data_IF_076988452684
#
_entry.id   IF_076988452684
#
_cell.length_a   1.000
_cell.length_b   1.000
_cell.length_c   1.000
_cell.angle_alpha   90.00
_cell.angle_beta   90.00
_cell.angle_gamma   90.00
#
_symmetry.space_group_name_H-M   'P 1'
#
loop_
_entity.id
_entity.type
_entity.pdbx_description
1 polymer ?
#
# COMPACT_ATOMS: atom_id res chain seq x y z
N UNK A 1 -25.63 -1.61 -16.36
CA UNK A 1 -24.95 -2.61 -15.53
C UNK A 1 -23.64 -1.58 -15.66
N UNK A 2 -22.77 -1.06 -16.74
CA UNK A 2 -21.69 -0.50 -16.56
C UNK A 2 -21.67 1.19 -16.16
N UNK A 3 -23.08 1.69 -16.23
CA UNK A 3 -23.04 3.13 -15.74
C UNK A 3 -23.31 3.44 -14.40
N UNK A 4 -23.77 2.09 -14.20
CA UNK A 4 -23.95 2.02 -11.75
C UNK A 4 -22.93 2.11 -10.92
N UNK A 5 -21.81 1.49 -11.47
CA UNK A 5 -20.62 1.16 -10.53
C UNK A 5 -19.90 2.71 -10.93
N UNK A 6 -20.11 3.56 -11.50
CA UNK A 6 -19.41 5.07 -12.01
C UNK A 6 -19.80 6.11 -10.43
N UNK A 7 -21.66 5.86 -10.31
CA UNK A 7 -21.97 6.40 -9.06
C UNK A 7 -21.76 6.39 -8.23
N UNK A 8 -21.16 5.08 -7.39
CA UNK A 8 -20.85 4.98 -6.05
C UNK A 8 -19.34 5.14 -5.71
N UNK A 9 -18.66 5.86 -6.71
CA UNK A 9 -17.10 6.46 -6.56
C UNK A 9 -17.72 8.26 -6.40
N UNK A 10 -18.37 8.83 -6.50
CA UNK A 10 -18.66 10.42 -6.33
C UNK A 10 -19.36 10.21 -4.83
N UNK A 11 -18.36 10.17 -3.72
CA UNK A 11 -18.20 11.10 -2.68
C UNK A 11 -17.57 12.05 -2.88
N UNK A 12 -18.72 13.43 -2.74
CA UNK A 12 -18.16 14.67 -2.22
C UNK A 12 -17.39 14.46 -1.03
N UNK A 13 -16.55 15.18 -0.96
CA UNK A 13 -15.52 15.88 -0.26
C UNK A 13 -13.99 16.52 -0.87
N UNK A 14 -14.24 17.23 -0.67
CA UNK A 14 -13.28 18.44 -1.21
C UNK A 14 -11.84 18.08 -2.01
N UNK A 15 -11.88 18.17 -2.72
CA UNK A 15 -10.24 18.12 -3.72
C UNK A 15 -9.21 18.07 -3.19
N UNK A 16 -8.88 17.79 -2.07
CA UNK A 16 -7.29 17.84 -1.52
C UNK A 16 -6.86 17.42 -2.29
N UNK A 17 -5.33 17.39 -3.02
CA UNK A 17 -4.40 17.33 -4.27
C UNK A 17 -3.81 15.94 -3.39
N UNK A 18 -4.04 14.50 -4.08
CA UNK A 18 -3.29 13.42 -3.83
C UNK A 18 -2.35 13.38 -3.92
N UNK A 19 -1.36 13.22 -3.06
CA UNK A 19 -0.16 12.93 -2.74
C UNK A 19 0.36 11.80 -2.84
N UNK A 20 0.87 11.31 -4.27
CA UNK A 20 1.84 10.22 -4.79
C UNK A 20 2.75 10.74 -4.17
N UNK A 21 3.44 9.33 -4.07
CA UNK A 21 4.96 9.74 -3.76
C UNK A 21 5.92 10.41 -5.02
N UNK A 22 6.33 11.90 -4.39
CA UNK A 22 7.19 12.77 -5.23
C UNK A 22 7.83 11.63 -6.24
N UNK A 23 7.70 11.46 -7.67
CA UNK A 23 8.32 11.19 -8.27
C UNK A 23 9.49 11.19 -8.61
N UNK A 24 10.84 10.92 -8.67
CA UNK A 24 11.75 11.10 -9.25
C UNK A 24 11.79 11.06 -10.22
N UNK A 25 11.93 12.37 -10.86
CA UNK A 25 11.49 12.89 -12.50
C UNK A 25 12.18 12.00 -13.58
N UNK A 26 11.74 11.49 -14.52
CA UNK A 26 12.43 11.11 -16.09
C UNK A 26 13.73 11.35 -16.35
N UNK A 27 14.60 11.93 -15.36
CA UNK A 27 15.77 12.09 -15.49
C UNK A 27 16.90 11.70 -13.82
N UNK A 28 17.44 10.46 -13.84
CA UNK A 28 17.83 10.28 -12.63
C UNK A 28 18.56 11.17 -11.63
N UNK A 29 18.42 10.32 -10.37
CA UNK A 29 19.22 10.98 -8.97
C UNK A 29 18.59 12.06 -8.43
N UNK A 30 18.44 11.63 -7.18
CA UNK A 30 18.71 12.66 -5.93
C UNK A 30 19.80 13.81 -6.43
N UNK A 31 19.42 15.07 -7.25
CA UNK A 31 19.93 16.17 -6.76
C UNK A 31 19.40 17.60 -7.87
N UNK A 32 18.47 17.55 -8.11
CA UNK A 32 18.22 19.20 -8.47
C UNK A 32 18.62 20.17 -6.83
N UNK A 33 20.12 20.49 -6.51
CA UNK A 33 20.91 21.07 -5.88
C UNK A 33 19.18 22.40 -5.76
N UNK A 34 19.27 22.83 -4.73
CA UNK A 34 18.31 24.41 -4.59
C UNK A 34 19.91 24.98 -4.69
N UNK A 35 19.52 25.66 -6.03
CA UNK A 35 20.36 27.01 -6.97
C UNK A 35 19.77 28.21 -5.72
N UNK A 36 21.39 28.57 -5.57
CA UNK A 36 20.70 29.70 -4.54
C UNK A 36 20.14 30.64 -5.62
N UNK A 37 18.71 31.51 -5.29
CA UNK A 37 18.24 31.98 -5.57
C UNK A 37 19.40 33.68 -6.23
N UNK A 38 18.91 33.44 -7.63
CA UNK A 38 19.46 34.69 -8.25
C UNK A 38 18.12 35.15 -7.84
N UNK A 39 18.95 36.29 -6.72
CA UNK A 39 17.72 37.97 -7.00
C UNK A 39 17.72 38.58 -7.51
N UNK A 40 15.94 38.58 -8.68
CA UNK A 40 16.26 39.79 -9.63
C UNK A 40 15.38 40.48 -8.67
N UNK A 41 15.54 41.96 -8.93
CA UNK A 41 15.45 43.05 -7.92
C UNK A 41 13.76 43.51 -8.01
N UNK A 42 12.99 42.75 -8.16
CA UNK A 42 11.67 42.82 -7.52
C UNK A 42 10.94 41.27 -6.85
N UNK A 43 11.04 42.39 -5.67
CA UNK A 43 10.84 41.02 -4.09
C UNK A 43 9.46 40.27 -4.20
N UNK A 44 9.09 39.37 -5.00
CA UNK A 44 8.37 38.55 -5.04
C UNK A 44 8.48 37.39 -4.86
N UNK A 45 9.22 36.68 -3.48
CA UNK A 45 9.22 34.86 -3.71
C UNK A 45 8.05 34.14 -3.05
N UNK A 46 7.59 33.45 -4.30
CA UNK A 46 6.52 32.59 -4.04
C UNK A 46 7.59 31.02 -3.84
N UNK A 47 6.77 30.37 -3.29
CA UNK A 47 7.84 29.29 -3.17
C UNK A 47 6.84 28.39 -4.25
N UNK A 48 8.06 27.31 -5.11
CA UNK A 48 7.71 26.78 -6.07
C UNK A 48 6.81 25.67 -5.60
N UNK A 49 5.83 25.40 -5.19
CA UNK A 49 5.38 23.84 -4.64
C UNK A 49 5.24 23.08 -5.75
N UNK A 50 6.15 21.76 -5.49
CA UNK A 50 5.88 20.97 -6.80
C UNK A 50 4.55 20.27 -6.34
N UNK A 51 3.72 20.82 -7.93
CA UNK A 51 2.44 19.84 -7.48
C UNK A 51 2.47 18.40 -7.59
N UNK A 52 1.78 17.90 -7.22
CA UNK A 52 1.63 16.39 -7.47
C UNK A 52 1.00 16.25 -8.70
N UNK A 53 2.09 15.59 -9.45
CA UNK A 53 1.53 15.37 -10.92
C UNK A 53 0.84 14.07 -11.10
N UNK A 54 -0.57 14.37 -11.69
CA UNK A 54 -1.66 13.00 -11.80
C UNK A 54 -1.34 11.93 -12.74
N UNK A 55 -1.24 10.77 -12.36
CA UNK A 55 -0.71 9.60 -13.04
C UNK A 55 -1.23 9.71 -14.42
N UNK A 56 -0.62 9.50 -15.55
CA UNK A 56 -1.46 8.89 -16.89
C UNK A 56 -2.29 8.37 -17.05
N UNK A 57 -2.89 8.07 -17.86
CA UNK A 57 -3.83 7.22 -17.56
C UNK A 57 -3.41 5.43 -18.30
N UNK A 58 -2.06 5.14 -18.89
CA UNK A 58 -1.60 3.82 -18.96
C UNK A 58 -1.12 3.00 -17.68
N UNK A 59 -0.52 4.24 -16.31
CA UNK A 59 -0.40 4.11 -14.98
C UNK A 59 -1.68 3.92 -14.45
N UNK A 60 -2.62 4.71 -14.52
CA UNK A 60 -3.92 4.84 -14.10
C UNK A 60 -4.41 2.39 -14.25
N UNK A 61 -4.19 2.76 -15.56
CA UNK A 61 -4.89 1.14 -16.03
C UNK A 61 -4.23 0.16 -15.19
N UNK A 62 -2.97 0.17 -15.50
CA UNK A 62 -1.81 -0.30 -14.49
C UNK A 62 -2.04 -0.76 -13.37
N UNK A 63 -2.54 0.19 -12.43
CA UNK A 63 -2.81 0.21 -11.24
C UNK A 63 -4.17 -0.17 -11.04
N UNK A 64 -5.40 0.49 -11.59
CA UNK A 64 -6.42 -0.56 -11.16
C UNK A 64 -6.16 -2.43 -12.01
N UNK A 65 -5.77 -2.73 -12.98
CA UNK A 65 -5.09 -4.38 -12.90
C UNK A 65 -4.88 -4.88 -12.07
N UNK A 66 -3.80 -4.53 -11.32
CA UNK A 66 -2.99 -4.80 -9.84
C UNK A 66 -3.69 -4.51 -8.98
N UNK A 67 -5.23 -3.63 -8.64
CA UNK A 67 -6.23 -3.78 -7.97
C UNK A 67 -6.96 -4.56 -7.61
N UNK A 68 -7.16 -5.47 -9.21
CA UNK A 68 -7.78 -6.57 -9.32
C UNK A 68 -7.08 -7.94 -8.87
N UNK A 69 -6.38 -7.87 -9.12
CA UNK A 69 -5.16 -8.83 -8.45
C UNK A 69 -5.11 -9.13 -6.96
N UNK A 70 -4.74 -7.60 -6.65
CA UNK A 70 -4.79 -7.70 -4.95
C UNK A 70 -5.89 -8.10 -4.37
N UNK A 71 -7.52 -7.72 -4.55
CA UNK A 71 -8.96 -7.55 -4.07
C UNK A 71 -8.76 -9.34 -4.65
N UNK A 72 -8.61 -10.46 -5.35
CA UNK A 72 -8.65 -11.35 -5.73
C UNK A 72 -7.55 -12.58 -4.69
N UNK A 73 -6.78 -11.93 -4.64
CA UNK A 73 -5.70 -12.39 -3.14
C UNK A 73 -6.65 -12.18 -1.65
N UNK A 74 -6.63 -10.37 -1.93
CA UNK A 74 -7.65 -10.62 -0.16
C UNK A 74 -8.47 -11.26 -0.32
N UNK A 75 -9.82 -11.86 -0.95
CA UNK A 75 -10.42 -12.63 -0.94
C UNK A 75 -10.45 -13.79 -0.48
N UNK A 76 -9.50 -14.41 -1.25
CA UNK A 76 -8.99 -15.75 -1.40
C UNK A 76 -8.42 -16.13 0.03
N UNK A 77 -7.43 -15.27 0.67
CA UNK A 77 -6.85 -15.20 1.94
C UNK A 77 -8.07 -15.21 3.36
N UNK A 78 -8.88 -14.28 2.64
CA UNK A 78 -10.08 -14.06 3.86
C UNK A 78 -10.94 -15.55 3.72
N UNK A 79 -11.33 -16.30 2.61
CA UNK A 79 -12.13 -17.44 2.55
C UNK A 79 -11.50 -18.35 2.92
N UNK A 80 -10.24 -18.93 3.22
CA UNK A 80 -9.29 -19.86 3.42
C UNK A 80 -9.61 -19.55 5.16
N UNK A 81 -9.23 -18.10 5.69
CA UNK A 81 -8.88 -17.88 6.82
C UNK A 81 -10.33 -18.39 7.78
N UNK A 82 -11.69 -18.01 6.73
CA UNK A 82 -13.26 -18.29 7.30
C UNK A 82 -13.73 -19.59 7.64
N UNK A 83 -12.34 -20.86 7.14
CA UNK A 83 -12.90 -22.35 7.56
C UNK A 83 -11.85 -22.29 8.90
N UNK A 84 -11.21 -21.66 8.96
CA UNK A 84 -10.85 -21.56 10.68
C UNK A 84 -11.41 -21.42 11.74
N UNK A 85 -12.08 -22.11 12.95
CA UNK A 85 -13.15 -21.55 13.69
C UNK A 85 -12.04 -21.26 15.15
N UNK A 86 -10.90 -21.64 15.28
CA UNK A 86 -10.29 -21.53 16.57
C UNK A 86 -10.27 -19.90 16.60
N UNK A 87 -10.56 -19.55 17.74
CA UNK A 87 -10.85 -17.75 18.21
C UNK A 87 -9.85 -17.57 18.00
N UNK A 88 -8.08 -18.30 18.82
CA UNK A 88 -7.00 -17.64 19.00
C UNK A 88 -5.95 -18.21 18.15
N UNK A 89 -6.17 -18.64 17.09
CA UNK A 89 -5.15 -19.60 15.96
C UNK A 89 -4.78 -18.01 15.42
N UNK A 90 -3.27 -17.68 15.79
CA UNK A 90 -2.06 -16.92 16.02
C UNK A 90 -1.80 -16.74 14.35
N UNK A 91 -1.57 -17.67 13.82
CA UNK A 91 -1.44 -17.48 12.00
C UNK A 91 -2.62 -16.92 11.25
N UNK A 92 -3.61 -17.83 11.33
CA UNK A 92 -5.02 -16.85 10.75
C UNK A 92 -5.37 -15.28 11.32
N UNK A 93 -5.39 -14.79 12.69
CA UNK A 93 -5.43 -13.40 12.43
C UNK A 93 -3.96 -12.97 12.22
N UNK A 94 -3.03 -13.45 12.34
CA UNK A 94 -1.69 -12.88 11.48
C UNK A 94 -2.13 -12.67 10.00
N UNK A 95 -2.29 -13.32 9.47
CA UNK A 95 -2.77 -13.52 7.64
C UNK A 95 -3.68 -12.54 7.73
N UNK A 96 -4.87 -12.44 8.13
CA UNK A 96 -5.89 -11.37 8.03
C UNK A 96 -5.54 -10.19 8.28
N UNK A 97 -4.66 -9.74 9.37
CA UNK A 97 -4.25 -8.42 9.44
C UNK A 97 -3.24 -7.84 8.23
N UNK A 98 -1.90 -8.94 7.97
CA UNK A 98 -1.34 -8.58 6.74
C UNK A 98 -2.17 -8.51 5.29
N UNK A 99 -3.17 -9.12 5.67
CA UNK A 99 -3.87 -9.02 3.91
C UNK A 99 -5.04 -7.48 3.84
N UNK A 100 -5.47 -6.97 5.36
CA UNK A 100 -5.64 -5.69 5.57
C UNK A 100 -4.93 -4.55 5.33
N UNK A 101 -3.83 -5.11 6.04
CA UNK A 101 -2.86 -3.91 5.96
C UNK A 101 -2.47 -3.96 4.34
N UNK A 102 -1.82 -4.66 3.67
CA UNK A 102 -1.56 -4.88 2.14
C UNK A 102 -2.34 -4.37 1.42
N UNK A 103 -3.99 -4.39 1.49
CA UNK A 103 -4.52 -3.59 0.50
C UNK A 103 -5.09 -2.54 1.03
N UNK A 104 -4.77 -1.75 2.20
CA UNK A 104 -4.70 -0.24 3.06
C UNK A 104 -3.72 0.25 1.68
N UNK A 105 -2.72 0.11 1.76
CA UNK A 105 -1.26 0.24 1.46
C UNK A 105 -1.24 0.10 -0.40
N UNK A 106 -2.83 -0.94 -0.96
CA UNK A 106 -2.66 -0.51 -2.44
C UNK A 106 -3.69 0.39 -2.69
N UNK A 107 -4.78 0.49 -1.42
CA UNK A 107 -5.69 1.84 -1.65
C UNK A 107 -5.43 3.17 -2.19
N UNK A 108 -4.31 3.58 -1.10
CA UNK A 108 -2.98 4.32 -1.01
C UNK A 108 -2.93 4.92 -2.76
N UNK A 109 -2.48 4.01 -3.71
CA UNK A 109 -1.98 3.87 -5.08
C UNK A 109 -3.19 4.55 -5.95
N UNK A 110 -4.60 4.44 -5.68
CA UNK A 110 -5.19 4.99 -5.59
C UNK A 110 -6.18 6.28 -5.17
N UNK A 111 -5.34 7.07 -4.07
CA UNK A 111 -5.84 7.83 -3.72
C UNK A 111 -7.15 7.53 -2.70
N UNK A 112 -7.32 6.42 -2.40
CA UNK A 112 -8.65 6.11 -1.59
C UNK A 112 -8.20 5.33 -0.22
N UNK A 113 -8.92 5.19 1.17
CA UNK A 113 -8.39 4.87 1.99
C UNK A 113 -8.00 5.64 2.91
N UNK A 114 -7.61 5.17 4.04
CA UNK A 114 -7.18 5.43 5.39
C UNK A 114 -5.96 6.75 5.40
N UNK A 115 -4.93 5.77 4.45
CA UNK A 115 -3.46 6.63 4.21
C UNK A 115 -3.70 7.35 3.50
N UNK A 116 -3.13 8.62 3.85
CA UNK A 116 -3.43 10.12 2.76
C UNK A 116 -1.80 10.71 2.81
N UNK A 117 -1.07 10.23 3.29
CA UNK A 117 0.80 11.29 3.00
C UNK A 117 1.63 10.16 2.65
N UNK A 118 2.46 10.16 2.02
CA UNK A 118 3.68 9.00 2.02
C UNK A 118 3.82 8.69 3.16
N UNK A 119 4.19 9.67 4.13
CA UNK A 119 4.82 9.09 5.82
C UNK A 119 4.08 7.97 6.11
N UNK A 120 2.31 8.17 6.14
CA UNK A 120 1.52 7.32 6.35
C UNK A 120 1.96 5.80 5.78
N UNK A 121 1.98 6.14 4.46
CA UNK A 121 2.41 4.50 3.50
C UNK A 121 4.03 3.98 4.16
N UNK A 122 4.52 4.94 4.75
CA UNK A 122 6.04 4.02 5.45
C UNK A 122 5.85 3.43 6.58
N UNK A 123 4.81 4.10 7.42
CA UNK A 123 4.37 3.67 8.74
C UNK A 123 3.91 2.81 8.67
N UNK A 124 2.82 2.43 7.58
CA UNK A 124 2.20 1.66 7.37
C UNK A 124 2.65 0.13 6.84
N UNK A 125 3.85 0.79 5.71
CA UNK A 125 5.10 -0.83 5.11
C UNK A 125 5.54 -0.95 6.97
N UNK A 126 6.01 -0.48 7.96
CA UNK A 126 6.48 -0.64 9.25
C UNK A 126 5.50 -1.84 9.65
N UNK A 127 4.69 -1.82 10.19
CA UNK A 127 3.65 -1.99 10.61
C UNK A 127 3.19 -3.76 10.38
N UNK A 128 3.60 -3.79 8.40
CA UNK A 128 3.37 -4.33 7.35
C UNK A 128 4.81 -5.39 8.34
N UNK A 129 5.84 -5.25 7.90
CA UNK A 129 6.47 -5.93 8.30
C UNK A 129 6.83 -6.45 9.55
N UNK A 130 6.78 -5.48 10.50
CA UNK A 130 6.57 -6.29 12.25
C UNK A 130 5.33 -7.24 12.17
N UNK A 131 4.09 -7.16 11.73
CA UNK A 131 3.04 -8.07 11.32
C UNK A 131 3.74 -9.60 10.65
N UNK A 132 4.70 -9.39 9.90
CA UNK A 132 5.31 -10.29 8.80
C UNK A 132 6.69 -11.25 9.88
N UNK A 133 7.15 -10.54 10.73
CA UNK A 133 7.64 -11.14 11.49
C UNK A 133 7.40 -11.88 12.64
N UNK A 134 6.40 -10.93 13.25
CA UNK A 134 5.20 -12.16 14.43
C UNK A 134 4.81 -13.07 13.17
N UNK A 135 4.58 -13.33 12.97
CA UNK A 135 3.74 -14.78 11.54
C UNK A 135 5.01 -15.50 11.50
N UNK A 136 6.40 -15.11 10.58
CA UNK A 136 7.34 -15.92 10.26
C UNK A 136 7.85 -16.50 12.25
N UNK A 137 7.85 -15.73 12.89
CA UNK A 137 7.96 -16.76 14.61
C UNK A 137 6.85 -17.61 15.03
N UNK A 138 5.77 -17.53 14.61
CA UNK A 138 4.94 -18.69 14.90
C UNK A 138 4.57 -19.55 14.13
N UNK A 139 5.16 -19.34 12.89
CA UNK A 139 5.44 -20.47 11.92
C UNK A 139 6.42 -21.16 12.41
N UNK A 140 7.96 -20.66 12.85
CA UNK A 140 8.79 -21.15 13.44
C UNK A 140 8.71 -21.94 15.00
N UNK A 141 7.92 -21.39 15.34
CA UNK A 141 7.91 -22.45 16.63
C UNK A 141 6.83 -23.64 16.79
N UNK A 142 5.82 -23.16 15.32
CA UNK A 142 5.13 -24.39 15.05
C UNK A 142 5.88 -25.48 14.68
N UNK A 143 6.91 -25.40 14.09
CA UNK A 143 7.37 -26.05 12.81
C UNK A 143 8.29 -27.18 13.81
N UNK A 144 8.99 -26.23 14.81
CA UNK A 144 9.58 -27.16 15.93
C UNK A 144 8.86 -28.57 16.52
N UNK A 145 7.73 -28.14 16.44
CA UNK A 145 6.49 -29.33 17.15
C UNK A 145 6.43 -30.30 16.34
N UNK A 146 6.38 -30.32 14.81
CA UNK A 146 6.33 -31.07 13.74
C UNK A 146 7.47 -31.86 13.19
N UNK A 147 6.82 -33.30 13.17
CA UNK A 147 8.60 -34.10 13.15
C UNK A 147 8.90 -33.73 11.76
N UNK A 148 10.17 -34.26 11.35
CA UNK A 148 10.71 -33.84 9.77
C UNK A 148 9.40 -34.93 9.01
N UNK A 149 9.00 -33.61 7.85
CA UNK A 149 8.29 -34.40 6.83
C UNK A 149 8.88 -33.51 5.71
N UNK A 150 8.33 -33.75 4.54
CA UNK A 150 8.24 -32.80 3.27
C UNK A 150 7.62 -31.33 3.40
N UNK A 151 6.18 -31.61 3.99
CA UNK A 151 5.67 -30.45 4.42
C UNK A 151 6.25 -29.57 5.39
N UNK A 152 6.83 -29.66 5.96
CA UNK A 152 7.79 -28.97 7.08
C UNK A 152 9.31 -28.18 6.26
N UNK A 153 9.74 -28.73 5.36
CA UNK A 153 10.53 -28.58 4.49
C UNK A 153 10.18 -27.18 3.59
N UNK A 154 8.89 -27.62 3.20
CA UNK A 154 8.08 -26.54 1.90
C UNK A 154 8.12 -25.40 2.93
N UNK A 155 7.22 -25.73 4.11
CA UNK A 155 7.05 -24.53 4.97
C UNK A 155 7.72 -23.46 5.20
N UNK A 156 9.62 -24.01 5.66
CA UNK A 156 10.52 -23.41 5.94
C UNK A 156 11.23 -22.91 4.96
#
# INVERSE_FOLDING_TARGET
LVKEVNDVCQGRGDKLVYLSLPRPGKHGTTSRSLRPVKLDATGSTAPRTLRPTKLDAEEQAKIAKLGLEMKLITSETEAEADKWEEPDNAVVKRAKNMSSMAFSMYLFTRGEGPLRTTHDLFVQAQFFAQEGNKLYSTIQHFSQKVPPCPQKEELL
#
